data_IF_102214231155
#
_entry.id   IF_102214231155
#
_cell.length_a   1.000
_cell.length_b   1.000
_cell.length_c   1.000
_cell.angle_alpha   90.00
_cell.angle_beta   90.00
_cell.angle_gamma   90.00
#
_symmetry.space_group_name_H-M   'P 1'
#
loop_
_entity.id
_entity.type
_entity.pdbx_description
1 polymer ?
2 non-polymer ?
3 non-polymer ?
4 non-polymer ?
5 water ?
#
# COMPACT_ATOMS: atom_id res chain seq x y z
N UNK A 1 13.32 -1.56 12.69
CA UNK A 1 13.33 -2.21 11.35
C UNK A 1 13.92 -1.34 10.26
N UNK A 2 13.97 -1.85 9.02
CA UNK A 2 14.57 -1.10 7.91
C UNK A 2 13.76 0.12 7.48
N UNK A 3 14.46 1.15 6.98
CA UNK A 3 13.82 2.33 6.39
C UNK A 3 14.55 2.69 5.10
N UNK A 4 13.86 3.42 4.23
CA UNK A 4 14.52 3.99 3.05
C UNK A 4 15.46 5.10 3.51
N UNK A 5 16.67 5.11 2.95
CA UNK A 5 17.73 6.05 3.32
C UNK A 5 17.93 7.14 2.27
N UNK A 6 16.85 7.50 1.60
CA UNK A 6 16.87 8.47 0.52
C UNK A 6 15.46 9.05 0.46
N UNK A 7 15.32 10.22 -0.14
CA UNK A 7 14.02 10.90 -0.16
C UNK A 7 13.21 10.68 -1.42
N UNK A 8 13.87 10.43 -2.56
CA UNK A 8 13.15 10.18 -3.81
C UNK A 8 12.94 8.69 -4.00
N UNK A 9 11.68 8.27 -3.95
CA UNK A 9 11.28 6.87 -4.01
C UNK A 9 10.46 6.66 -5.26
N UNK A 10 10.74 5.58 -5.99
CA UNK A 10 9.97 5.24 -7.18
C UNK A 10 9.04 4.06 -6.94
N UNK A 11 7.93 4.07 -7.66
CA UNK A 11 7.06 2.92 -7.71
C UNK A 11 6.66 2.62 -9.15
N UNK A 12 6.28 1.38 -9.37
CA UNK A 12 5.82 0.94 -10.68
C UNK A 12 4.64 0.01 -10.50
N UNK A 13 3.64 0.16 -11.35
CA UNK A 13 2.49 -0.73 -11.33
C UNK A 13 2.78 -1.86 -12.33
N UNK A 14 3.07 -3.02 -11.78
CA UNK A 14 3.44 -4.20 -12.55
C UNK A 14 2.36 -4.64 -13.52
N UNK A 15 1.13 -4.63 -13.02
CA UNK A 15 -0.02 -5.09 -13.77
C UNK A 15 -1.26 -4.52 -13.12
N UNK A 16 -2.37 -4.55 -13.83
CA UNK A 16 -3.59 -3.91 -13.40
C UNK A 16 -4.70 -4.90 -13.15
N UNK A 17 -5.39 -4.75 -12.03
CA UNK A 17 -6.57 -5.55 -11.78
C UNK A 17 -7.66 -5.25 -12.81
N UNK A 18 -8.33 -6.30 -13.31
CA UNK A 18 -9.47 -6.10 -14.21
C UNK A 18 -10.72 -5.66 -13.47
N UNK A 19 -10.64 -5.53 -12.14
CA UNK A 19 -11.77 -5.11 -11.32
C UNK A 19 -12.11 -3.63 -11.49
N UNK A 20 -11.16 -2.84 -11.98
CA UNK A 20 -11.25 -1.39 -11.96
C UNK A 20 -10.83 -0.81 -13.31
N UNK A 21 -11.25 0.43 -13.55
CA UNK A 21 -10.72 1.20 -14.67
C UNK A 21 -9.23 1.47 -14.42
N UNK A 22 -8.42 1.40 -15.47
CA UNK A 22 -6.99 1.63 -15.34
C UNK A 22 -6.66 2.96 -14.66
N UNK A 23 -7.33 4.03 -15.09
CA UNK A 23 -7.06 5.35 -14.53
C UNK A 23 -7.39 5.43 -13.04
N UNK A 24 -8.39 4.65 -12.61
CA UNK A 24 -8.78 4.61 -11.21
C UNK A 24 -7.75 3.87 -10.35
N UNK A 25 -7.12 2.84 -10.91
CA UNK A 25 -6.02 2.16 -10.20
C UNK A 25 -4.86 3.15 -10.02
N UNK A 26 -4.49 3.82 -11.10
CA UNK A 26 -3.42 4.79 -11.05
C UNK A 26 -3.71 5.84 -9.97
N UNK A 27 -4.93 6.36 -9.97
CA UNK A 27 -5.25 7.44 -9.04
C UNK A 27 -5.31 6.97 -7.59
N UNK A 28 -5.88 5.80 -7.35
CA UNK A 28 -5.93 5.24 -6.00
C UNK A 28 -4.53 5.08 -5.43
N UNK A 29 -3.62 4.54 -6.23
CA UNK A 29 -2.25 4.30 -5.76
C UNK A 29 -1.51 5.64 -5.54
N UNK A 30 -1.68 6.56 -6.48
CA UNK A 30 -1.07 7.89 -6.33
C UNK A 30 -1.53 8.56 -5.05
N UNK A 31 -2.84 8.55 -4.81
CA UNK A 31 -3.39 9.18 -3.60
C UNK A 31 -2.88 8.49 -2.33
N UNK A 32 -2.73 7.18 -2.37
CA UNK A 32 -2.22 6.44 -1.21
C UNK A 32 -0.77 6.84 -0.90
N UNK A 33 0.07 6.99 -1.92
CA UNK A 33 1.43 7.51 -1.69
C UNK A 33 1.40 8.92 -1.10
N UNK A 34 0.50 9.76 -1.62
CA UNK A 34 0.39 11.14 -1.15
C UNK A 34 0.06 11.23 0.35
N UNK A 35 -0.74 10.30 0.85
CA UNK A 35 -1.04 10.25 2.28
C UNK A 35 0.26 10.25 3.11
N UNK A 36 1.25 9.50 2.65
CA UNK A 36 2.50 9.37 3.40
C UNK A 36 3.50 10.47 3.09
N UNK A 37 3.54 10.93 1.84
CA UNK A 37 4.43 12.06 1.56
C UNK A 37 3.94 13.35 2.22
N UNK A 38 2.65 13.40 2.58
CA UNK A 38 2.08 14.55 3.31
C UNK A 38 2.72 14.78 4.66
N UNK A 39 3.24 13.71 5.27
CA UNK A 39 3.69 13.72 6.66
C UNK A 39 5.15 13.27 6.82
N UNK A 40 5.88 13.20 5.70
CA UNK A 40 7.30 12.84 5.70
C UNK A 40 8.01 13.67 4.65
N UNK A 41 9.36 13.62 4.62
CA UNK A 41 10.10 14.23 3.52
C UNK A 41 10.16 13.42 2.21
N UNK A 42 9.45 12.30 2.16
CA UNK A 42 9.52 11.43 1.00
C UNK A 42 8.78 12.03 -0.19
N UNK A 43 9.32 11.76 -1.39
CA UNK A 43 8.68 12.13 -2.65
C UNK A 43 8.54 10.86 -3.48
N UNK A 44 7.34 10.61 -4.00
CA UNK A 44 7.08 9.38 -4.75
C UNK A 44 6.83 9.70 -6.20
N UNK A 45 7.41 8.90 -7.10
CA UNK A 45 7.21 9.06 -8.54
C UNK A 45 6.94 7.71 -9.18
N UNK A 46 5.95 7.68 -10.06
CA UNK A 46 5.60 6.50 -10.83
C UNK A 46 6.51 6.40 -12.03
N UNK A 47 7.11 5.22 -12.21
CA UNK A 47 7.91 4.96 -13.40
C UNK A 47 7.24 3.83 -14.18
N UNK A 48 7.48 3.79 -15.48
CA UNK A 48 6.77 2.88 -16.34
C UNK A 48 7.62 1.74 -16.89
N UNK A 49 8.91 1.78 -16.58
CA UNK A 49 9.85 0.73 -16.95
C UNK A 49 11.00 0.73 -15.95
N UNK A 50 11.70 -0.39 -15.87
CA UNK A 50 12.90 -0.48 -15.05
C UNK A 50 12.60 -0.92 -13.64
N UNK A 51 13.62 -0.85 -12.79
CA UNK A 51 13.55 -1.32 -11.43
C UNK A 51 13.09 -0.18 -10.51
N UNK A 52 11.88 -0.30 -9.97
CA UNK A 52 11.35 0.68 -9.03
C UNK A 52 11.71 0.24 -7.62
N UNK A 53 11.68 1.17 -6.67
CA UNK A 53 11.81 0.79 -5.26
C UNK A 53 10.61 -0.06 -4.83
N UNK A 54 9.41 0.38 -5.18
CA UNK A 54 8.18 -0.28 -4.77
C UNK A 54 7.44 -0.77 -6.01
N UNK A 55 7.38 -2.08 -6.18
CA UNK A 55 6.61 -2.68 -7.24
C UNK A 55 5.22 -3.06 -6.70
N UNK A 56 4.19 -2.57 -7.38
CA UNK A 56 2.80 -2.85 -7.07
C UNK A 56 2.31 -3.97 -7.98
N UNK A 57 1.84 -5.06 -7.38
CA UNK A 57 1.46 -6.27 -8.10
C UNK A 57 0.07 -6.72 -7.69
N UNK A 58 -0.75 -7.12 -8.68
CA UNK A 58 -1.98 -7.86 -8.40
C UNK A 58 -1.72 -9.31 -8.77
N UNK A 59 -1.97 -10.22 -7.83
CA UNK A 59 -1.75 -11.65 -8.07
C UNK A 59 -2.69 -12.46 -7.22
N UNK A 60 -2.89 -13.72 -7.57
CA UNK A 60 -3.73 -14.62 -6.77
C UNK A 60 -2.97 -15.89 -6.39
N UNK A 61 -3.42 -16.54 -5.32
CA UNK A 61 -2.84 -17.79 -4.85
C UNK A 61 -1.34 -17.68 -4.64
N UNK A 62 -0.62 -18.72 -5.02
CA UNK A 62 0.85 -18.74 -4.98
C UNK A 62 1.36 -17.85 -6.11
N UNK A 63 2.27 -16.93 -5.78
CA UNK A 63 2.72 -15.94 -6.77
C UNK A 63 4.21 -15.58 -6.65
N UNK A 64 5.04 -16.54 -6.28
CA UNK A 64 6.48 -16.41 -6.47
C UNK A 64 7.26 -15.80 -5.33
N UNK A 65 6.57 -15.46 -4.25
CA UNK A 65 7.23 -15.19 -2.98
C UNK A 65 6.83 -16.33 -2.06
N UNK A 66 7.24 -16.28 -0.79
CA UNK A 66 6.94 -17.38 0.10
C UNK A 66 5.56 -17.22 0.78
N UNK A 67 4.78 -16.22 0.32
CA UNK A 67 3.58 -15.79 1.02
C UNK A 67 2.33 -15.83 0.13
N UNK A 68 1.61 -16.94 0.15
CA UNK A 68 0.48 -17.17 -0.76
C UNK A 68 -0.80 -16.46 -0.33
N UNK A 69 -1.62 -16.08 -1.32
CA UNK A 69 -2.96 -15.57 -1.07
C UNK A 69 -3.99 -16.73 -0.99
N UNK A 70 -5.19 -16.40 -0.51
CA UNK A 70 -6.11 -17.39 0.03
C UNK A 70 -7.51 -17.34 -0.57
N UNK A 71 -7.63 -16.78 -1.77
CA UNK A 71 -8.94 -16.61 -2.39
C UNK A 71 -9.70 -15.44 -1.80
N UNK A 72 -10.98 -15.30 -2.15
CA UNK A 72 -11.76 -14.15 -1.69
C UNK A 72 -11.92 -14.18 -0.17
N UNK A 73 -11.78 -13.02 0.46
CA UNK A 73 -11.80 -12.89 1.91
C UNK A 73 -10.44 -13.15 2.52
N UNK A 74 -10.38 -13.11 3.85
CA UNK A 74 -9.13 -13.35 4.57
C UNK A 74 -8.07 -12.33 4.20
N UNK A 75 -6.91 -12.82 3.78
CA UNK A 75 -5.80 -11.92 3.40
C UNK A 75 -6.14 -11.13 2.16
N UNK A 76 -5.98 -9.81 2.25
CA UNK A 76 -6.31 -8.90 1.17
C UNK A 76 -5.08 -8.47 0.38
N UNK A 77 -3.96 -8.34 1.07
CA UNK A 77 -2.75 -7.76 0.50
C UNK A 77 -1.61 -7.94 1.49
N UNK A 78 -0.38 -7.84 1.01
CA UNK A 78 0.78 -7.78 1.89
C UNK A 78 1.89 -7.00 1.24
N UNK A 79 2.84 -6.55 2.04
CA UNK A 79 3.93 -5.75 1.53
C UNK A 79 5.18 -6.00 2.31
N UNK A 80 6.31 -5.80 1.65
CA UNK A 80 7.62 -6.03 2.25
C UNK A 80 8.23 -4.71 2.69
N UNK A 81 8.92 -4.74 3.81
CA UNK A 81 9.60 -3.57 4.32
C UNK A 81 10.74 -3.11 3.41
N UNK A 82 11.24 -1.90 3.66
CA UNK A 82 12.30 -1.34 2.83
C UNK A 82 13.50 -2.26 2.69
N UNK A 83 14.06 -2.28 1.48
CA UNK A 83 15.23 -3.08 1.19
C UNK A 83 15.33 -3.30 -0.29
N UNK A 84 16.42 -3.95 -0.70
CA UNK A 84 16.65 -4.26 -2.10
C UNK A 84 15.70 -5.36 -2.59
N UNK A 85 15.64 -5.52 -3.90
CA UNK A 85 14.87 -6.59 -4.53
C UNK A 85 13.39 -6.48 -4.24
N UNK A 86 12.84 -7.52 -3.61
CA UNK A 86 11.42 -7.56 -3.24
C UNK A 86 11.08 -6.54 -2.14
N UNK A 87 12.08 -6.04 -1.42
CA UNK A 87 11.86 -5.04 -0.39
C UNK A 87 11.04 -3.89 -0.93
N UNK A 88 10.08 -3.43 -0.13
CA UNK A 88 9.18 -2.38 -0.54
C UNK A 88 7.96 -2.82 -1.34
N UNK A 89 7.99 -3.99 -1.96
CA UNK A 89 6.93 -4.32 -2.91
C UNK A 89 5.61 -4.57 -2.21
N UNK A 90 4.52 -4.24 -2.89
CA UNK A 90 3.18 -4.34 -2.35
C UNK A 90 2.33 -5.20 -3.27
N UNK A 91 1.77 -6.27 -2.72
CA UNK A 91 1.00 -7.24 -3.49
C UNK A 91 -0.45 -7.24 -3.04
N UNK A 92 -1.36 -7.24 -4.00
CA UNK A 92 -2.80 -7.19 -3.75
C UNK A 92 -3.44 -8.44 -4.30
N UNK A 93 -4.27 -9.09 -3.50
CA UNK A 93 -4.87 -10.36 -3.87
C UNK A 93 -5.95 -10.15 -4.92
N UNK A 94 -5.70 -10.66 -6.12
CA UNK A 94 -6.65 -10.50 -7.22
C UNK A 94 -7.97 -11.24 -6.97
N UNK A 95 -8.00 -12.16 -6.03
CA UNK A 95 -9.27 -12.81 -5.70
C UNK A 95 -10.20 -11.91 -4.87
N UNK A 96 -9.72 -10.76 -4.42
CA UNK A 96 -10.60 -9.73 -3.91
C UNK A 96 -11.17 -8.93 -5.08
N UNK A 97 -12.24 -8.19 -4.80
CA UNK A 97 -12.82 -7.31 -5.80
C UNK A 97 -12.52 -5.88 -5.41
N UNK A 98 -11.54 -5.29 -6.09
CA UNK A 98 -11.03 -3.96 -5.77
C UNK A 98 -11.95 -2.89 -6.33
N UNK A 99 -12.19 -1.84 -5.55
CA UNK A 99 -13.03 -0.74 -6.02
C UNK A 99 -12.55 0.63 -5.58
N UNK A 100 -13.19 1.65 -6.17
CA UNK A 100 -12.99 3.04 -5.79
C UNK A 100 -13.93 3.50 -4.66
N UNK A 101 -14.78 2.61 -4.17
CA UNK A 101 -15.86 3.04 -3.30
C UNK A 101 -16.04 2.05 -2.13
N UNK A 102 -17.22 2.00 -1.53
CA UNK A 102 -17.45 1.17 -0.35
C UNK A 102 -17.74 -0.30 -0.66
N UNK A 103 -18.05 -0.59 -1.92
CA UNK A 103 -18.24 -1.95 -2.38
C UNK A 103 -16.91 -2.69 -2.47
N UNK A 104 -16.97 -4.02 -2.44
CA UNK A 104 -15.77 -4.84 -2.53
C UNK A 104 -14.76 -4.46 -1.46
N UNK A 105 -13.50 -4.36 -1.85
CA UNK A 105 -12.43 -3.88 -0.97
C UNK A 105 -11.86 -2.64 -1.62
N UNK A 106 -11.82 -1.56 -0.86
CA UNK A 106 -11.35 -0.30 -1.40
C UNK A 106 -9.84 -0.32 -1.62
N UNK A 107 -9.42 -0.09 -2.86
CA UNK A 107 -8.00 -0.15 -3.20
C UNK A 107 -7.20 0.95 -2.51
N UNK A 108 -7.69 2.18 -2.56
CA UNK A 108 -6.98 3.30 -1.94
C UNK A 108 -6.67 3.01 -0.47
N UNK A 109 -7.67 2.64 0.30
CA UNK A 109 -7.47 2.44 1.73
C UNK A 109 -6.49 1.30 1.98
N UNK A 110 -6.64 0.22 1.24
CA UNK A 110 -5.74 -0.91 1.38
C UNK A 110 -4.30 -0.53 0.99
N UNK A 111 -4.17 0.26 -0.08
CA UNK A 111 -2.85 0.72 -0.48
C UNK A 111 -2.21 1.65 0.55
N UNK A 112 -3.00 2.48 1.24
CA UNK A 112 -2.41 3.30 2.30
C UNK A 112 -1.77 2.39 3.35
N UNK A 113 -2.51 1.37 3.79
CA UNK A 113 -2.03 0.41 4.76
C UNK A 113 -0.77 -0.30 4.26
N UNK A 114 -0.82 -0.83 3.05
CA UNK A 114 0.32 -1.57 2.50
C UNK A 114 1.54 -0.69 2.31
N UNK A 115 1.37 0.52 1.79
CA UNK A 115 2.50 1.41 1.62
C UNK A 115 3.11 1.75 2.98
N UNK A 116 2.30 1.84 4.03
CA UNK A 116 2.84 1.97 5.38
C UNK A 116 3.88 0.89 5.65
N UNK A 117 3.53 -0.37 5.34
CA UNK A 117 4.49 -1.46 5.46
C UNK A 117 5.69 -1.28 4.53
N UNK A 118 5.46 -0.87 3.29
CA UNK A 118 6.54 -0.64 2.33
C UNK A 118 7.54 0.42 2.80
N UNK A 119 7.09 1.30 3.69
CA UNK A 119 7.95 2.33 4.27
C UNK A 119 8.57 1.92 5.60
N UNK A 120 8.15 0.78 6.13
CA UNK A 120 8.74 0.22 7.34
C UNK A 120 7.86 0.20 8.58
N UNK A 121 6.59 0.57 8.46
CA UNK A 121 5.67 0.50 9.60
C UNK A 121 5.17 -0.91 9.83
N UNK A 122 4.96 -1.21 11.11
CA UNK A 122 4.25 -2.40 11.50
C UNK A 122 2.81 -2.06 11.86
N UNK A 123 2.12 -3.05 12.41
CA UNK A 123 0.74 -2.85 12.78
C UNK A 123 0.57 -2.09 14.07
N UNK A 124 -0.57 -1.42 14.18
CA UNK A 124 -0.95 -0.69 15.36
C UNK A 124 -2.06 -1.43 16.09
N UNK A 125 -2.09 -1.32 17.41
CA UNK A 125 -3.19 -1.86 18.22
C UNK A 125 -4.38 -0.91 18.29
N UNK A 126 -4.24 0.30 17.76
CA UNK A 126 -5.29 1.31 17.81
C UNK A 126 -6.29 1.09 16.68
N UNK A 127 -7.57 0.80 17.01
CA UNK A 127 -8.55 0.59 15.93
C UNK A 127 -8.79 1.79 15.01
N UNK A 128 -8.39 2.98 15.44
CA UNK A 128 -8.53 4.19 14.63
C UNK A 128 -7.43 4.32 13.57
N UNK A 129 -6.36 3.54 13.71
CA UNK A 129 -5.19 3.66 12.84
C UNK A 129 -5.38 2.92 11.53
N UNK A 130 -4.86 3.49 10.44
CA UNK A 130 -4.88 2.79 9.16
C UNK A 130 -3.98 1.55 9.22
N UNK A 131 -2.99 1.56 10.11
CA UNK A 131 -2.14 0.37 10.32
C UNK A 131 -2.75 -0.67 11.27
N UNK A 132 -3.99 -0.47 11.73
CA UNK A 132 -4.74 -1.50 12.47
C UNK A 132 -5.16 -2.58 11.48
N UNK A 133 -4.81 -3.84 11.76
CA UNK A 133 -4.92 -4.85 10.72
C UNK A 133 -6.31 -5.49 10.53
N UNK A 134 -7.35 -4.67 10.51
CA UNK A 134 -8.68 -5.10 10.06
C UNK A 134 -9.21 -4.07 9.09
N UNK A 135 -9.48 -4.50 7.86
CA UNK A 135 -10.05 -3.62 6.85
C UNK A 135 -11.44 -3.17 7.28
N UNK A 136 -11.69 -1.88 7.12
CA UNK A 136 -12.98 -1.27 7.41
C UNK A 136 -13.11 -0.07 6.50
N UNK A 137 -14.18 -0.01 5.72
CA UNK A 137 -14.39 1.15 4.86
C UNK A 137 -14.65 2.38 5.71
N UNK A 138 -13.93 3.45 5.37
CA UNK A 138 -14.22 4.79 5.86
C UNK A 138 -14.27 5.68 4.62
N UNK A 139 -15.05 6.76 4.69
CA UNK A 139 -15.19 7.65 3.56
C UNK A 139 -13.83 8.09 3.04
N UNK A 140 -13.50 7.69 1.81
CA UNK A 140 -12.16 7.95 1.25
C UNK A 140 -11.93 9.43 0.93
N UNK A 141 -13.02 10.17 0.70
CA UNK A 141 -12.92 11.58 0.32
C UNK A 141 -12.52 12.49 1.48
N UNK A 142 -12.70 11.98 2.71
CA UNK A 142 -12.35 12.73 3.91
C UNK A 142 -11.36 11.96 4.79
N UNK A 143 -10.73 10.92 4.23
CA UNK A 143 -9.81 10.07 4.98
C UNK A 143 -8.64 10.87 5.58
N UNK A 144 -8.29 10.56 6.83
CA UNK A 144 -7.09 11.11 7.46
C UNK A 144 -6.38 10.05 8.30
N UNK A 145 -5.06 10.09 8.30
CA UNK A 145 -4.26 9.24 9.20
C UNK A 145 -4.64 9.54 10.63
N UNK A 146 -4.59 8.52 11.48
CA UNK A 146 -4.78 8.75 12.91
C UNK A 146 -3.50 9.37 13.46
N UNK A 147 -3.62 9.96 14.66
CA UNK A 147 -2.45 10.48 15.35
C UNK A 147 -1.41 9.38 15.55
N UNK A 148 -1.87 8.15 15.77
CA UNK A 148 -0.99 7.00 15.95
C UNK A 148 -0.17 6.70 14.70
N UNK A 149 -0.80 6.77 13.53
CA UNK A 149 -0.10 6.56 12.24
C UNK A 149 0.95 7.64 12.00
N UNK A 150 0.59 8.89 12.29
CA UNK A 150 1.51 9.99 12.09
C UNK A 150 2.68 9.87 13.06
N UNK A 151 2.41 9.53 14.31
CA UNK A 151 3.48 9.23 15.28
C UNK A 151 4.39 8.12 14.75
N UNK A 152 3.78 7.03 14.30
CA UNK A 152 4.54 5.89 13.77
C UNK A 152 5.47 6.26 12.64
N UNK A 153 4.96 6.91 11.61
CA UNK A 153 5.78 7.20 10.42
C UNK A 153 6.82 8.28 10.72
N UNK A 154 6.47 9.22 11.59
CA UNK A 154 7.43 10.27 11.97
C UNK A 154 8.49 9.77 12.97
N UNK A 155 8.32 8.56 13.51
CA UNK A 155 9.40 7.89 14.24
C UNK A 155 10.46 7.31 13.27
N UNK A 156 10.09 7.13 11.99
CA UNK A 156 10.98 6.54 10.99
C UNK A 156 11.57 7.57 10.03
N UNK A 157 10.81 8.62 9.72
CA UNK A 157 11.19 9.63 8.75
C UNK A 157 10.95 11.01 9.32
N UNK A 158 11.71 11.97 8.81
CA UNK A 158 11.72 13.30 9.37
C UNK A 158 12.39 13.28 10.74
X LIG B 1 -0.82 -5.10 7.38
X LIG C 1 3.19 -11.59 -2.36
X LIG D 1 11.49 -3.44 -4.38
X LIG E 1 -10.31 -9.29 -8.57
X LIG F 1 -7.73 -13.21 -0.02
X LIG G 1 -4.44 -8.65 4.47
X LIG G 1 -4.91 -8.52 5.82
X LIG G 1 -6.02 -9.28 6.21
X LIG G 1 -3.62 -9.07 6.59
X LIG G 1 -2.26 -8.97 6.16
X LIG G 1 -1.73 -7.58 6.32
X LIG G 1 -1.71 -6.99 7.40
X LIG G 1 -1.27 -7.02 5.22
X LIG G 1 -0.73 -5.76 5.30
X LIG G 1 -5.18 -6.95 5.76
X LIG G 1 -5.94 -6.44 6.83
X LIG G 1 -6.28 -5.10 6.91
X LIG G 1 -4.73 -6.05 4.79
X LIG G 1 -5.06 -4.70 4.87
X LIG G 1 -5.82 -4.20 5.94
X LIG G 1 -6.22 -2.78 6.01
X LIG G 1 -6.28 -2.04 7.19
X LIG G 1 -6.71 -0.72 7.19
X LIG G 1 -7.14 -0.13 6.01
X LIG G 1 -7.13 -0.86 4.82
X LIG G 1 -6.69 -2.18 4.83
#
# INVERSE_FOLDING_TARGET
GPVWRKHYITYRINNYTPDMNREDVDYAIRKAFQVWSNVTPLKFSKINTGMADILVVFARGAHGDDHAFDGKGGILAHAFGPGSGIGGDAHFDEDEFWTTHSGGTNLFLTAVHEIGHSLGLGHSSDPKAVMFPTYKYVDINTFRLSADDIRGIQSLYG
ZN ZN
ZN ZN
CA CA
CA CA
CA CA
HS4 O4 S1 O3 N1 C12 C14 O1 N2 O2 C13 C10 C5 C11 C8 C2 C1 C4 C7 C9 C6 C3
#
